data_IF_631556151704
#
_entry.id   IF_631556151704
#
_cell.length_a   1.000
_cell.length_b   1.000
_cell.length_c   1.000
_cell.angle_alpha   90.00
_cell.angle_beta   90.00
_cell.angle_gamma   90.00
#
_symmetry.space_group_name_H-M   'P 1'
#
loop_
_entity.id
_entity.type
_entity.pdbx_description
1 polymer ?
#
# COMPACT_ATOMS: atom_id res chain seq x y z
N UNK A 1 6.45 60.31 -12.14
CA UNK A 1 6.29 60.24 -10.79
C UNK A 1 6.76 59.21 -10.36
N UNK A 2 8.05 58.17 -10.32
CA UNK A 2 8.66 57.25 -9.56
C UNK A 2 9.31 58.24 -8.26
N UNK A 3 9.62 57.21 -7.53
CA UNK A 3 9.68 56.29 -7.05
C UNK A 3 8.80 55.33 -5.62
N UNK A 4 9.00 54.13 -5.61
CA UNK A 4 9.25 52.97 -4.54
C UNK A 4 8.25 53.16 -3.14
N UNK A 5 8.78 51.83 -2.68
CA UNK A 5 9.52 50.18 -2.88
C UNK A 5 8.75 49.37 -1.10
N UNK A 6 9.57 48.36 -1.14
CA UNK A 6 9.91 47.36 -0.07
C UNK A 6 8.57 46.15 -0.43
N UNK A 7 8.93 44.71 -0.25
CA UNK A 7 10.14 44.41 -0.36
C UNK A 7 10.23 43.49 0.86
N UNK A 8 10.70 42.30 1.01
CA UNK A 8 11.43 41.40 1.93
C UNK A 8 11.19 41.17 3.11
N UNK A 9 10.43 40.15 3.60
CA UNK A 9 10.48 39.21 4.67
C UNK A 9 10.29 37.97 4.55
N UNK A 10 11.23 37.64 3.62
CA UNK A 10 12.11 36.70 3.98
C UNK A 10 12.95 36.18 5.29
N UNK A 11 12.74 35.16 6.22
CA UNK A 11 14.12 35.30 6.91
C UNK A 11 13.71 35.78 8.25
N UNK A 12 12.72 35.41 9.04
CA UNK A 12 13.36 35.04 10.74
C UNK A 12 12.68 34.12 11.30
N UNK A 13 12.56 33.11 10.56
CA UNK A 13 12.48 31.78 11.81
C UNK A 13 13.46 30.63 11.83
N UNK A 14 14.71 31.19 10.72
CA UNK A 14 16.34 30.25 11.03
C UNK A 14 17.09 31.26 11.61
N UNK A 15 16.75 31.30 13.14
CA UNK A 15 18.16 31.51 14.04
C UNK A 15 17.94 31.24 15.38
N UNK A 16 18.35 31.06 16.06
CA UNK A 16 18.92 30.56 17.48
C UNK A 16 17.66 30.63 18.64
N UNK A 17 18.34 28.96 19.27
CA UNK A 17 18.96 29.31 20.43
C UNK A 17 18.17 29.70 21.72
N UNK A 18 19.16 28.71 22.78
CA UNK A 18 18.94 28.84 23.94
C UNK A 18 17.56 28.52 24.75
N UNK A 19 17.61 27.60 25.43
CA UNK A 19 17.47 27.24 27.38
C UNK A 19 17.45 28.54 28.04
N UNK A 20 16.47 28.59 28.59
CA UNK A 20 16.28 28.82 29.75
C UNK A 20 14.87 28.12 30.16
N UNK A 21 15.11 27.01 31.34
CA UNK A 21 15.47 27.15 33.18
C UNK A 21 14.52 28.11 33.75
N UNK A 22 13.30 27.08 34.12
CA UNK A 22 12.69 27.32 35.57
C UNK A 22 12.80 26.31 36.50
N UNK A 23 13.62 26.01 37.34
CA UNK A 23 13.31 25.10 38.41
C UNK A 23 12.55 25.61 39.11
N UNK A 24 12.06 24.15 40.33
CA UNK A 24 11.40 24.33 42.14
C UNK A 24 10.01 23.84 41.48
N UNK A 25 10.13 22.51 41.90
CA UNK A 25 10.26 22.25 43.38
C UNK A 25 10.11 21.19 43.88
N UNK A 26 11.44 20.83 44.32
CA UNK A 26 11.78 19.46 45.07
C UNK A 26 10.78 19.42 46.34
N UNK A 27 9.91 18.57 46.32
CA UNK A 27 9.18 17.94 47.75
C UNK A 27 9.29 16.25 47.89
N UNK A 28 9.78 15.83 47.99
CA UNK A 28 10.34 14.92 49.35
C UNK A 28 10.33 15.33 50.77
N UNK A 29 9.55 14.48 51.80
CA UNK A 29 9.86 13.06 51.77
C UNK A 29 8.16 12.24 52.40
N UNK A 30 8.93 11.03 52.33
CA UNK A 30 8.40 10.51 53.91
C UNK A 30 8.02 8.62 53.19
N UNK A 31 9.44 7.77 53.79
CA UNK A 31 9.16 6.35 53.45
C UNK A 31 8.91 5.68 53.99
N UNK A 32 7.94 4.49 54.02
CA UNK A 32 7.74 3.07 54.93
C UNK A 32 6.89 2.53 53.95
N UNK A 33 7.33 1.09 54.26
CA UNK A 33 6.61 -0.04 54.28
C UNK A 33 5.96 -0.63 52.55
N UNK A 34 7.45 -1.91 52.19
CA UNK A 34 6.98 -2.97 51.63
C UNK A 34 5.47 -3.68 51.87
N UNK A 35 4.96 -4.11 50.97
CA UNK A 35 4.54 -5.35 50.69
C UNK A 35 2.82 -5.36 49.90
N UNK A 36 3.28 -5.50 48.49
CA UNK A 36 2.51 -6.52 47.45
C UNK A 36 2.72 -6.95 46.58
N UNK A 37 3.98 -8.03 46.27
CA UNK A 37 3.92 -9.02 44.95
C UNK A 37 3.06 -9.65 44.59
N UNK A 38 1.95 -8.61 43.72
CA UNK A 38 0.64 -9.07 42.64
C UNK A 38 0.88 -8.19 41.93
N UNK A 39 1.38 -8.91 40.83
CA UNK A 39 1.77 -8.55 39.42
C UNK A 39 0.28 -8.02 38.70
N UNK A 40 0.07 -7.17 38.31
CA UNK A 40 -1.47 -6.94 37.95
C UNK A 40 -2.00 -8.03 36.76
N UNK A 41 -2.96 -8.68 37.00
CA UNK A 41 -3.60 -9.48 35.96
C UNK A 41 -3.80 -8.57 34.86
N UNK A 42 -3.17 -9.00 33.21
CA UNK A 42 -3.16 -8.88 32.32
C UNK A 42 -3.53 -7.75 31.60
N UNK A 43 -2.86 -7.31 30.63
CA UNK A 43 -3.06 -6.02 29.92
C UNK A 43 -4.54 -5.59 30.28
N UNK A 44 -5.39 -4.55 30.00
CA UNK A 44 -6.22 -4.23 29.96
C UNK A 44 -6.50 -4.01 27.86
N UNK A 45 -7.35 -5.19 27.86
CA UNK A 45 -7.97 -4.95 26.48
C UNK A 45 -8.21 -3.83 26.04
N UNK A 46 -7.18 -2.52 25.57
CA UNK A 46 -8.09 -1.49 24.27
C UNK A 46 -7.24 -2.56 23.21
N UNK A 47 -8.56 -2.73 22.26
CA UNK A 47 -8.25 -2.78 20.68
C UNK A 47 -7.13 -1.48 20.45
N UNK A 48 -6.27 -1.74 20.22
CA UNK A 48 -4.90 -0.76 20.40
C UNK A 48 -5.59 -0.59 18.99
N UNK A 49 -6.04 1.06 18.95
CA UNK A 49 -6.46 1.89 17.40
C UNK A 49 -5.23 0.89 16.30
N UNK A 50 -5.98 0.07 15.66
CA UNK A 50 -5.13 0.33 14.56
C UNK A 50 -4.67 1.18 13.81
N UNK A 51 -3.25 1.69 14.19
CA UNK A 51 -3.19 2.49 13.71
C UNK A 51 -3.11 2.58 11.72
N UNK A 52 -3.91 3.39 11.32
CA UNK A 52 -3.84 3.62 9.87
C UNK A 52 -2.61 3.97 9.51
N UNK A 53 -1.45 3.13 9.93
CA UNK A 53 -0.36 2.95 9.27
C UNK A 53 -1.05 3.18 7.40
N UNK A 54 -0.26 3.88 6.32
CA UNK A 54 -1.22 3.92 5.19
C UNK A 54 -1.25 2.36 4.66
N UNK A 55 -2.42 2.02 4.74
CA UNK A 55 -2.55 0.90 3.62
C UNK A 55 -2.02 1.00 2.68
N UNK A 56 -0.56 0.39 2.63
CA UNK A 56 0.41 0.90 0.85
C UNK A 56 -0.43 0.27 -0.20
N UNK A 57 -0.12 0.73 -1.21
CA UNK A 57 -0.93 0.36 -2.49
C UNK A 57 -0.82 -1.06 -2.27
N UNK A 58 -1.93 -1.75 -2.53
CA UNK A 58 -2.04 -3.25 -2.60
C UNK A 58 -1.33 -3.96 -3.91
N UNK A 59 -1.06 -3.27 -4.71
CA UNK A 59 -0.21 -3.73 -5.64
C UNK A 59 1.42 -3.35 -5.56
N UNK A 60 1.32 -2.71 -4.51
CA UNK A 60 3.22 -2.63 -4.37
C UNK A 60 4.31 -3.74 -4.42
N UNK A 61 3.51 -4.55 -3.63
CA UNK A 61 4.42 -5.93 -3.36
C UNK A 61 3.71 -6.88 -4.55
N UNK A 62 3.29 -6.55 -5.95
CA UNK A 62 2.87 -7.19 -6.84
C UNK A 62 3.67 -8.55 -7.41
N UNK A 63 4.95 -7.42 -8.47
CA UNK A 63 5.74 -8.18 -8.89
C UNK A 63 7.04 -8.55 -7.79
N UNK A 64 6.68 -8.50 -6.54
CA UNK A 64 7.77 -9.09 -5.84
C UNK A 64 7.42 -10.61 -5.35
N UNK A 65 5.62 -10.55 -5.24
CA UNK A 65 4.52 -11.90 -4.48
C UNK A 65 4.92 -12.60 -6.35
N UNK A 66 4.46 -11.89 -7.26
CA UNK A 66 5.03 -12.62 -8.65
C UNK A 66 6.15 -13.52 -8.73
N UNK A 67 7.11 -13.39 -8.17
CA UNK A 67 8.89 -13.56 -8.19
C UNK A 67 8.70 -14.84 -7.11
N UNK A 68 8.16 -14.41 -6.08
CA UNK A 68 8.11 -15.56 -5.16
C UNK A 68 7.72 -16.93 -5.11
N UNK A 69 6.44 -16.79 -5.71
CA UNK A 69 5.55 -17.86 -5.69
C UNK A 69 5.84 -18.72 -6.95
N UNK A 70 5.04 -19.74 -7.39
CA UNK A 70 5.24 -20.71 -8.58
C UNK A 70 4.08 -19.68 -9.49
N UNK A 71 5.16 -19.46 -10.74
CA UNK A 71 4.09 -18.81 -11.80
C UNK A 71 2.98 -19.11 -12.00
N UNK A 72 1.96 -18.53 -12.30
CA UNK A 72 0.31 -19.08 -12.59
C UNK A 72 -0.08 -18.79 -11.81
N UNK A 73 -1.49 -19.48 -11.34
CA UNK A 73 -2.73 -19.81 -10.46
C UNK A 73 -2.41 -19.12 -9.10
N UNK A 74 -1.45 -19.54 -8.31
CA UNK A 74 -0.82 -19.30 -7.18
C UNK A 74 -0.38 -18.32 -7.09
N UNK A 75 0.41 -18.07 -8.26
CA UNK A 75 1.24 -16.50 -8.12
C UNK A 75 -0.12 -15.33 -8.34
N UNK A 76 -1.04 -15.34 -9.02
CA UNK A 76 -2.07 -14.31 -9.42
C UNK A 76 -2.58 -14.30 -8.23
N UNK A 77 -3.10 -15.31 -7.43
CA UNK A 77 -3.45 -15.51 -6.45
C UNK A 77 -2.98 -14.64 -5.09
N UNK A 78 -1.54 -15.04 -4.93
CA UNK A 78 -0.75 -14.32 -3.81
C UNK A 78 -0.67 -12.68 -4.27
N UNK A 79 -0.72 -12.30 -5.89
CA UNK A 79 -0.75 -11.15 -6.06
C UNK A 79 -1.71 -10.21 -6.33
N UNK A 80 -3.06 -11.17 -6.16
CA UNK A 80 -4.36 -10.25 -5.65
C UNK A 80 -4.73 -10.61 -4.05
N UNK A 81 -4.11 -11.41 -3.17
CA UNK A 81 -4.63 -11.25 -1.77
C UNK A 81 -4.58 -10.13 -1.46
N UNK A 82 -3.51 -9.19 -1.52
CA UNK A 82 -3.37 -8.04 -0.78
C UNK A 82 -4.77 -6.73 -1.26
N UNK A 83 -5.13 -7.07 -2.49
CA UNK A 83 -5.99 -6.17 -2.96
C UNK A 83 -7.51 -6.78 -2.34
N UNK A 84 -7.81 -8.06 -2.41
CA UNK A 84 -8.90 -8.85 -1.47
C UNK A 84 -8.99 -8.18 -0.34
N UNK A 85 -7.66 -8.09 0.67
CA UNK A 85 -7.98 -8.07 1.78
C UNK A 85 -8.34 -6.29 2.06
N UNK A 86 -8.22 -5.40 1.22
CA UNK A 86 -8.21 -4.49 1.23
C UNK A 86 -9.66 -4.31 1.07
N UNK A 87 -10.28 -2.92 2.11
CA UNK A 87 -11.47 -2.85 2.11
C UNK A 87 -11.61 -1.20 0.72
N UNK A 88 -11.06 -1.75 -0.41
CA UNK A 88 -11.19 -0.43 -1.04
C UNK A 88 -12.25 -0.55 -1.70
N UNK A 89 -12.87 0.72 -2.04
CA UNK A 89 -13.86 0.61 -3.41
C UNK A 89 -13.26 0.39 -4.73
N UNK A 90 -13.58 0.02 -5.80
CA UNK A 90 -13.64 -0.43 -6.96
C UNK A 90 -12.60 0.55 -7.86
N UNK A 91 -12.95 2.13 -7.95
CA UNK A 91 -12.82 2.75 -8.70
C UNK A 91 -10.78 3.25 -8.10
N UNK A 92 -11.19 2.86 -6.39
CA UNK A 92 -9.64 3.07 -5.31
C UNK A 92 -8.73 2.40 -6.02
N UNK A 93 -9.33 1.43 -5.79
CA UNK A 93 -8.50 -0.10 -6.50
C UNK A 93 -7.67 0.04 -7.95
N UNK A 94 -8.38 0.64 -8.62
CA UNK A 94 -8.12 0.84 -10.49
C UNK A 94 -6.99 1.93 -10.08
N UNK A 95 -7.36 2.81 -9.03
CA UNK A 95 -5.88 4.05 -8.95
C UNK A 95 -4.60 3.80 -8.59
N UNK A 96 -5.12 2.80 -7.38
CA UNK A 96 -3.91 2.07 -7.36
C UNK A 96 -3.33 0.84 -7.77
N UNK A 97 -4.07 0.45 -8.66
CA UNK A 97 -3.37 -0.01 -9.19
C UNK A 97 -2.71 -0.01 -10.86
N UNK A 98 -2.78 1.77 -10.95
CA UNK A 98 -2.39 2.40 -12.05
C UNK A 98 -0.93 2.83 -11.47
N UNK A 99 -1.09 3.68 -9.94
CA UNK A 99 -0.08 4.57 -9.59
C UNK A 99 0.83 3.49 -9.42
N UNK A 100 0.92 1.83 -9.10
CA UNK A 100 2.13 0.93 -8.78
C UNK A 100 2.44 0.58 -9.91
N UNK A 101 1.98 0.63 -11.06
CA UNK A 101 2.57 -0.08 -12.14
C UNK A 101 3.96 0.29 -12.80
N UNK A 102 4.39 1.57 -12.84
CA UNK A 102 6.10 2.01 -12.49
C UNK A 102 7.18 0.89 -11.92
N UNK A 103 6.66 1.17 -10.67
CA UNK A 103 7.21 -0.24 -10.02
C UNK A 103 7.31 -1.34 -10.12
N UNK A 104 6.55 -2.22 -10.64
CA UNK A 104 6.45 -3.12 -11.43
C UNK A 104 7.45 -3.71 -12.71
N UNK A 105 7.31 -2.32 -13.47
CA UNK A 105 7.91 -2.08 -14.57
C UNK A 105 9.62 -1.66 -14.79
N UNK A 106 9.68 -1.33 -12.80
CA UNK A 106 11.06 -1.19 -13.15
C UNK A 106 11.81 -2.72 -12.44
N UNK A 107 11.09 -3.53 -11.82
CA UNK A 107 11.62 -4.54 -11.49
C UNK A 107 11.53 -6.01 -12.05
N UNK A 108 10.69 -6.23 -12.95
CA UNK A 108 10.05 -6.96 -13.93
C UNK A 108 10.60 -6.98 -15.25
N UNK A 109 11.11 -7.64 -16.30
CA UNK A 109 11.55 -7.69 -17.71
C UNK A 109 9.89 -7.68 -18.12
N UNK A 110 10.01 -7.22 -19.44
CA UNK A 110 8.44 -7.53 -20.42
C UNK A 110 8.17 -8.79 -20.07
N UNK A 111 8.87 -9.48 -20.82
CA UNK A 111 8.48 -11.32 -20.82
C UNK A 111 7.94 -11.36 -19.80
N UNK A 112 9.00 -11.28 -18.48
CA UNK A 112 8.30 -11.69 -16.86
C UNK A 112 6.61 -10.99 -16.74
N UNK A 113 6.46 -9.49 -17.04
CA UNK A 113 5.00 -8.55 -17.23
C UNK A 113 4.13 -9.53 -18.39
N UNK A 114 4.46 -9.74 -19.32
CA UNK A 114 3.78 -11.29 -20.48
C UNK A 114 3.40 -11.88 -19.58
N UNK A 115 3.98 -12.80 -19.03
CA UNK A 115 3.88 -13.80 -18.39
C UNK A 115 2.81 -14.06 -17.21
N UNK A 116 3.14 -13.55 -16.95
CA UNK A 116 1.81 -12.63 -15.26
C UNK A 116 0.54 -11.96 -16.17
N UNK A 117 0.69 -11.56 -17.21
CA UNK A 117 -0.60 -11.14 -18.51
C UNK A 117 -1.66 -11.91 -18.23
N UNK A 118 -0.71 -12.79 -19.04
CA UNK A 118 -1.35 -14.65 -19.74
C UNK A 118 -2.08 -15.24 -18.41
N UNK A 119 -1.09 -15.86 -17.64
CA UNK A 119 -1.81 -15.96 -16.16
C UNK A 119 -3.14 -15.36 -15.58
N UNK A 120 -3.00 -14.06 -15.42
CA UNK A 120 -4.14 -12.69 -15.06
C UNK A 120 -5.71 -13.45 -15.92
N UNK A 121 -4.93 -13.02 -17.62
CA UNK A 121 -6.23 -13.34 -18.22
C UNK A 121 -6.88 -15.26 -17.86
N UNK A 122 -5.69 -15.92 -17.99
CA UNK A 122 -5.99 -17.24 -17.58
C UNK A 122 -7.59 -17.44 -16.51
N UNK A 123 -7.21 -16.84 -15.27
CA UNK A 123 -7.26 -16.48 -14.22
C UNK A 123 -9.07 -16.07 -14.56
N UNK A 124 -8.99 -14.58 -14.81
CA UNK A 124 -10.31 -13.82 -15.78
C UNK A 124 -11.47 -15.26 -16.15
N UNK A 125 -10.67 -15.95 -17.17
CA UNK A 125 -11.85 -16.73 -17.81
C UNK A 125 -12.36 -17.91 -17.01
N UNK A 126 -11.49 -18.17 -16.26
CA UNK A 126 -11.74 -19.11 -15.32
C UNK A 126 -12.82 -18.91 -14.49
N UNK A 127 -12.75 -17.46 -14.09
CA UNK A 127 -13.69 -17.06 -13.16
C UNK A 127 -15.03 -16.31 -13.70
N UNK A 128 -14.90 -16.13 -15.31
CA UNK A 128 -15.89 -16.05 -15.81
C UNK A 128 -16.76 -17.08 -16.10
N UNK A 129 -16.19 -18.42 -16.25
CA UNK A 129 -16.49 -19.50 -16.91
C UNK A 129 -17.54 -19.87 -15.31
N UNK A 130 -16.86 -19.94 -14.11
CA UNK A 130 -17.02 -20.19 -13.17
C UNK A 130 -18.88 -19.57 -12.89
N UNK A 131 -18.84 -18.22 -12.89
CA UNK A 131 -19.57 -17.24 -12.80
C UNK A 131 -21.18 -17.53 -13.73
N UNK A 132 -20.59 -18.01 -14.78
CA UNK A 132 -21.61 -18.58 -15.86
C UNK A 132 -22.25 -20.12 -15.92
N UNK A 133 -21.67 -20.42 -14.95
CA UNK A 133 -22.10 -22.39 -14.45
C UNK A 133 -23.06 -22.37 -13.56
N UNK A 134 -23.02 -21.51 -12.32
CA UNK A 134 -23.62 -21.69 -11.31
C UNK A 134 -24.71 -21.18 -10.50
N UNK A 135 -25.70 -21.28 -11.34
CA UNK A 135 -27.19 -20.54 -10.69
C UNK A 135 -27.17 -20.59 -9.45
N UNK A 136 -27.04 -19.20 -9.31
CA UNK A 136 -27.67 -18.90 -7.98
C UNK A 136 -26.81 -18.72 -6.66
N UNK A 137 -25.63 -18.31 -6.34
CA UNK A 137 -24.97 -18.33 -5.06
C UNK A 137 -23.84 -17.13 -5.27
N UNK A 138 -23.98 -15.79 -6.45
CA UNK A 138 -22.82 -14.81 -6.43
C UNK A 138 -23.26 -14.20 -5.11
N UNK A 139 -22.35 -14.56 -3.80
CA UNK A 139 -21.97 -13.58 -3.01
C UNK A 139 -21.07 -12.30 -3.04
N UNK A 140 -20.88 -11.72 -2.42
CA UNK A 140 -20.36 -10.03 -2.55
C UNK A 140 -18.87 -10.55 -3.08
N UNK A 141 -18.14 -11.66 -2.45
CA UNK A 141 -17.01 -12.18 -1.98
C UNK A 141 -16.23 -12.63 -3.74
N UNK A 142 -17.29 -13.04 -4.66
CA UNK A 142 -16.89 -13.37 -6.15
C UNK A 142 -16.89 -11.82 -7.56
N UNK A 143 -17.87 -10.92 -6.73
CA UNK A 143 -17.34 -9.36 -7.74
C UNK A 143 -16.40 -9.04 -7.06
N UNK A 144 -16.04 -8.74 -5.81
CA UNK A 144 -14.86 -8.39 -5.31
C UNK A 144 -13.09 -8.91 -6.14
N UNK A 145 -13.78 -10.26 -6.36
CA UNK A 145 -12.57 -11.02 -6.73
C UNK A 145 -12.18 -10.58 -8.07
N UNK A 146 -13.33 -10.89 -8.57
CA UNK A 146 -13.53 -10.12 -10.68
C UNK A 146 -12.81 -8.32 -10.82
N UNK A 147 -13.47 -7.78 -9.68
CA UNK A 147 -12.40 -6.23 -9.20
C UNK A 147 -11.09 -6.07 -9.47
N UNK A 148 -10.90 -7.00 -8.33
CA UNK A 148 -9.56 -7.39 -8.13
C UNK A 148 -8.72 -7.56 -9.19
N UNK A 149 -9.41 -8.45 -10.25
CA UNK A 149 -8.48 -9.30 -11.02
C UNK A 149 -8.58 -8.07 -12.32
N UNK A 150 -9.49 -7.71 -12.77
CA UNK A 150 -9.17 -6.31 -13.26
C UNK A 150 -8.39 -5.50 -13.36
N UNK A 151 -8.76 -5.16 -11.94
CA UNK A 151 -7.69 -4.27 -11.47
C UNK A 151 -5.85 -4.69 -11.60
N UNK A 152 -5.74 -5.79 -11.18
CA UNK A 152 -4.51 -6.38 -11.18
C UNK A 152 -3.92 -6.62 -13.35
N UNK A 153 -4.74 -7.09 -14.25
CA UNK A 153 -4.94 -6.94 -15.50
C UNK A 153 -4.37 -5.23 -15.66
N UNK A 154 -5.00 -4.22 -15.49
CA UNK A 154 -4.87 -2.71 -15.78
C UNK A 154 -3.55 -2.23 -15.29
N UNK A 155 -3.16 -3.32 -13.96
CA UNK A 155 -1.81 -3.19 -13.00
C UNK A 155 -0.80 -3.44 -14.04
N UNK A 156 -0.81 -4.77 -14.82
CA UNK A 156 -0.27 -5.73 -15.56
C UNK A 156 0.19 -4.76 -17.29
N UNK A 157 -0.76 -4.23 -17.63
CA UNK A 157 -1.01 -3.57 -18.94
C UNK A 157 -0.53 -2.41 -18.86
N UNK A 158 -0.42 -1.50 -17.55
CA UNK A 158 0.21 -0.33 -17.62
C UNK A 158 1.93 -0.68 -17.48
N UNK A 159 2.03 -1.49 -16.71
CA UNK A 159 3.52 -1.70 -16.25
C UNK A 159 3.81 -2.44 -17.61
N UNK A 160 4.00 -3.20 -18.70
CA UNK A 160 3.76 -3.41 -20.02
C UNK A 160 4.23 -2.33 -20.50
N UNK A 161 3.05 -1.80 -20.77
CA UNK A 161 3.51 -0.65 -22.02
C UNK A 161 4.73 0.55 -21.53
N UNK A 162 5.05 0.84 -19.98
CA UNK A 162 5.98 1.55 -19.23
C UNK A 162 7.31 0.68 -19.97
N UNK A 163 7.45 -0.46 -19.64
CA UNK A 163 9.16 -1.60 -20.05
C UNK A 163 9.17 -1.56 -21.39
N UNK A 164 7.92 -1.44 -22.27
CA UNK A 164 7.95 -1.71 -23.95
C UNK A 164 8.83 -0.17 -24.07
N UNK A 165 7.34 1.24 -23.95
CA UNK A 165 8.79 2.78 -24.10
C UNK A 165 9.78 2.35 -23.75
N UNK A 166 10.53 1.75 -22.40
CA UNK A 166 11.38 2.09 -22.22
C UNK A 166 12.42 1.52 -22.58
N UNK A 167 11.68 -0.12 -23.67
CA UNK A 167 13.17 -0.62 -24.71
C UNK A 167 13.02 -0.29 -26.01
N UNK A 168 11.65 0.76 -26.54
CA UNK A 168 11.95 1.24 -28.08
C UNK A 168 12.65 3.00 -27.77
N UNK A 169 12.95 3.42 -26.72
CA UNK A 169 13.66 4.47 -26.15
C UNK A 169 15.27 4.23 -26.29
N UNK A 170 15.09 3.22 -25.86
CA UNK A 170 16.81 2.88 -25.74
C UNK A 170 17.82 2.51 -27.12
N UNK A 171 16.27 2.19 -28.30
CA UNK A 171 17.19 1.55 -29.29
C UNK A 171 16.78 2.90 -30.37
N UNK A 172 16.67 3.26 -30.20
CA UNK A 172 16.85 5.25 -30.99
C UNK A 172 17.68 6.16 -30.99
#
# INVERSE_FOLDING_TARGET
MLPAGGGGAMSALVAGLRRAGSAHSLAAPRAAAAAARSLPPSPSHTPRKQSLEPVGNPFSGCGAAWMARARGAEGVAAALQPALDSALPPDALLDAARDSAPDTAARLSLQQIHDMLSAVREELFADDATARGGGGAGGDDGEARACALTALMLHCCAAAQLAQQRSDSANS
#
